data_IF_925712848938
#
_entry.id   IF_925712848938
#
_cell.length_a   1.000
_cell.length_b   1.000
_cell.length_c   1.000
_cell.angle_alpha   90.00
_cell.angle_beta   90.00
_cell.angle_gamma   90.00
#
_symmetry.space_group_name_H-M   'P 1'
#
loop_
_entity.id
_entity.type
_entity.pdbx_description
1 polymer ?
#
# COMPACT_ATOMS: atom_id res chain seq x y z
N UNK A 1 39.49 52.65 65.84
CA UNK A 1 40.82 52.77 65.11
C UNK A 1 40.65 50.98 64.15
N UNK A 2 41.06 51.52 63.08
CA UNK A 2 41.82 50.15 62.68
C UNK A 2 41.03 49.64 61.11
N UNK A 3 41.31 50.17 59.92
CA UNK A 3 40.70 49.22 58.33
C UNK A 3 41.39 48.38 58.14
N UNK A 4 41.22 47.57 57.38
CA UNK A 4 41.97 46.77 55.85
C UNK A 4 42.13 44.84 56.43
N UNK A 5 41.72 44.20 55.70
CA UNK A 5 41.59 43.90 54.66
C UNK A 5 41.57 42.35 54.22
N UNK A 6 41.01 41.86 53.48
CA UNK A 6 41.76 40.63 52.14
C UNK A 6 41.08 39.99 51.51
N UNK A 7 40.53 40.30 50.43
CA UNK A 7 39.80 39.50 49.31
C UNK A 7 39.88 37.64 49.29
N UNK A 8 39.18 36.99 48.50
CA UNK A 8 38.75 36.34 47.53
C UNK A 8 37.54 35.74 47.28
N UNK A 9 37.46 36.02 45.78
CA UNK A 9 36.10 35.52 44.84
C UNK A 9 36.78 34.50 44.18
N UNK A 10 35.94 33.58 43.81
CA UNK A 10 35.77 31.80 43.01
C UNK A 10 34.78 31.08 43.27
N UNK A 11 34.04 31.54 41.75
CA UNK A 11 32.43 30.87 41.47
C UNK A 11 32.73 29.15 41.39
N UNK A 12 31.86 28.58 41.77
CA UNK A 12 30.68 27.32 41.10
C UNK A 12 31.10 27.11 39.62
N UNK A 13 31.64 25.70 39.37
CA UNK A 13 30.68 24.92 38.20
C UNK A 13 31.94 23.73 37.47
N UNK A 14 32.22 22.90 37.97
CA UNK A 14 31.26 21.88 37.17
C UNK A 14 31.37 21.90 35.98
N UNK A 15 31.83 21.24 34.95
CA UNK A 15 31.35 21.10 33.67
C UNK A 15 32.71 19.85 33.36
N UNK A 16 32.06 18.26 33.18
CA UNK A 16 32.25 16.66 32.79
C UNK A 16 32.67 16.93 31.18
N UNK A 17 33.91 16.84 30.79
CA UNK A 17 34.07 15.82 29.26
C UNK A 17 35.15 14.37 29.58
N UNK A 18 34.18 13.68 28.46
CA UNK A 18 35.16 12.60 27.86
C UNK A 18 35.03 11.31 27.71
N UNK A 19 33.92 10.80 27.62
CA UNK A 19 33.78 10.07 25.81
C UNK A 19 34.32 8.70 25.99
N UNK A 20 33.53 7.76 25.33
CA UNK A 20 34.21 6.54 25.16
C UNK A 20 32.69 5.61 24.56
N UNK A 21 33.09 5.33 23.49
CA UNK A 21 32.18 4.97 22.26
C UNK A 21 31.87 3.27 22.04
N UNK A 22 31.17 2.79 22.40
CA UNK A 22 30.57 1.50 21.74
C UNK A 22 29.69 1.03 21.68
N UNK A 23 29.35 0.67 20.08
CA UNK A 23 28.73 -0.17 19.24
C UNK A 23 27.12 0.23 19.69
N UNK A 24 26.77 0.96 18.13
CA UNK A 24 24.74 0.93 18.31
C UNK A 24 24.88 -0.15 17.76
N UNK A 25 24.28 -1.13 18.18
CA UNK A 25 23.34 -2.48 17.70
C UNK A 25 22.44 -2.00 16.19
N UNK A 26 22.91 -3.07 15.42
CA UNK A 26 22.23 -3.29 13.72
C UNK A 26 20.56 -3.39 14.22
N UNK A 27 19.93 -2.73 14.15
CA UNK A 27 18.46 -3.12 14.40
C UNK A 27 17.97 -4.43 13.71
N UNK A 28 18.08 -5.82 13.80
CA UNK A 28 17.37 -6.34 13.02
C UNK A 28 15.74 -6.52 13.48
N UNK A 29 15.24 -5.70 12.75
CA UNK A 29 13.79 -5.58 13.15
C UNK A 29 12.84 -7.31 12.85
N UNK A 30 12.85 -7.92 13.79
CA UNK A 30 11.83 -9.07 14.06
C UNK A 30 10.97 -9.14 13.37
N UNK A 31 10.17 -9.55 12.33
CA UNK A 31 8.69 -9.06 11.60
C UNK A 31 8.34 -10.20 12.91
N UNK A 32 7.83 -9.34 14.03
CA UNK A 32 6.51 -10.59 15.08
C UNK A 32 5.56 -10.89 13.75
N UNK A 33 5.70 -12.13 14.17
CA UNK A 33 4.14 -12.88 13.18
C UNK A 33 3.20 -12.71 14.91
N UNK A 34 2.33 -11.82 14.33
CA UNK A 34 1.13 -11.75 15.29
C UNK A 34 0.78 -13.65 14.98
N UNK A 35 0.48 -13.80 16.67
CA UNK A 35 -0.51 -14.94 16.37
C UNK A 35 -1.73 -15.18 16.17
N UNK A 36 -2.41 -16.30 15.73
CA UNK A 36 -3.35 -16.74 14.96
C UNK A 36 -4.47 -15.50 15.59
N UNK A 37 -5.20 -14.75 14.81
CA UNK A 37 -6.44 -14.04 15.65
C UNK A 37 -7.37 -15.21 16.12
N UNK A 38 -8.21 -15.38 17.29
CA UNK A 38 -8.59 -15.79 18.22
C UNK A 38 -10.29 -15.51 17.31
N UNK A 39 -11.04 -16.14 17.04
CA UNK A 39 -12.37 -15.58 16.17
C UNK A 39 -13.40 -15.48 17.05
N UNK A 40 -13.45 -14.20 17.99
CA UNK A 40 -14.39 -14.54 18.99
C UNK A 40 -15.97 -14.46 18.36
N UNK A 41 -16.90 -15.28 18.69
CA UNK A 41 -17.97 -15.03 18.34
C UNK A 41 -19.48 -14.43 19.28
N UNK A 42 -20.03 -13.85 18.96
CA UNK A 42 -20.83 -13.40 19.93
C UNK A 42 -22.05 -14.10 19.99
N UNK A 43 -22.43 -14.76 18.70
CA UNK A 43 -23.82 -15.37 19.19
C UNK A 43 -23.42 -17.05 19.75
N UNK A 44 -24.77 -17.35 20.17
CA UNK A 44 -24.97 -18.72 21.01
C UNK A 44 -25.25 -19.88 20.38
N UNK A 45 -25.30 -19.80 19.12
CA UNK A 45 -25.86 -20.87 17.75
C UNK A 45 -24.81 -21.88 17.82
N UNK A 46 -25.53 -23.12 17.47
CA UNK A 46 -24.49 -24.29 17.81
C UNK A 46 -24.32 -24.66 15.82
N UNK A 47 -22.75 -24.16 15.47
CA UNK A 47 -22.40 -25.00 14.49
C UNK A 47 -21.73 -26.46 14.28
N UNK A 48 -22.55 -26.85 13.76
CA UNK A 48 -22.89 -28.35 13.42
C UNK A 48 -21.78 -28.99 12.05
N UNK A 49 -20.99 -27.44 11.99
CA UNK A 49 -20.14 -28.53 10.57
C UNK A 49 -18.57 -29.26 11.32
N UNK A 50 -18.13 -29.84 10.50
CA UNK A 50 -17.14 -30.71 10.95
C UNK A 50 -15.63 -30.00 10.74
N UNK A 51 -15.60 -29.18 10.34
CA UNK A 51 -14.70 -28.50 10.15
C UNK A 51 -14.83 -26.75 9.33
N UNK A 52 -14.17 -26.11 10.12
CA UNK A 52 -14.24 -24.81 10.19
C UNK A 52 -12.78 -24.26 9.43
N UNK A 53 -12.65 -23.71 8.39
CA UNK A 53 -11.47 -22.91 7.95
C UNK A 53 -11.80 -21.42 7.58
N UNK A 54 -10.41 -21.20 7.50
CA UNK A 54 -10.41 -19.74 7.76
C UNK A 54 -10.28 -19.97 5.89
N UNK A 55 -11.43 -18.75 5.52
CA UNK A 55 -11.08 -18.56 3.58
C UNK A 55 -11.01 -17.55 3.44
N UNK A 56 -9.91 -17.27 2.53
CA UNK A 56 -9.48 -16.02 1.86
C UNK A 56 -9.82 -15.77 0.47
N UNK A 57 -10.11 -14.47 -0.09
CA UNK A 57 -9.99 -14.39 -1.64
C UNK A 57 -8.80 -13.81 -1.83
N UNK A 58 -8.50 -14.65 -2.69
CA UNK A 58 -7.15 -14.63 -3.77
C UNK A 58 -7.36 -13.31 -4.16
N UNK A 59 -6.19 -12.48 -4.22
CA UNK A 59 -5.46 -11.37 -5.39
C UNK A 59 -5.69 -11.77 -6.39
N UNK A 60 -6.38 -11.04 -7.37
CA UNK A 60 -5.70 -10.99 -9.05
C UNK A 60 -4.61 -10.68 -9.28
N UNK A 61 -4.04 -11.28 -10.11
CA UNK A 61 -2.75 -10.55 -10.95
C UNK A 61 -3.19 -9.73 -11.84
N UNK A 62 -3.01 -8.56 -11.87
CA UNK A 62 -2.82 -7.48 -12.84
C UNK A 62 -2.15 -7.41 -13.99
N UNK A 63 -2.69 -7.32 -15.39
CA UNK A 63 -1.74 -6.96 -16.53
C UNK A 63 -2.02 -5.78 -17.18
N UNK A 64 -1.30 -5.23 -17.49
CA UNK A 64 -1.48 -3.87 -18.48
C UNK A 64 -1.28 -4.44 -20.10
N UNK A 65 -1.63 -4.49 -21.13
CA UNK A 65 -1.44 -4.69 -21.97
C UNK A 65 -1.06 -3.49 -23.16
N UNK A 66 -1.78 -2.71 -22.76
CA UNK A 66 -1.31 -1.07 -23.72
C UNK A 66 -1.25 -1.35 -24.81
N UNK A 67 -2.46 -1.66 -25.84
CA UNK A 67 -2.30 -1.67 -26.87
C UNK A 67 -2.92 -1.00 -27.93
N UNK A 68 -2.88 0.28 -28.15
CA UNK A 68 -3.49 0.78 -29.18
C UNK A 68 -3.35 2.71 -28.73
N UNK A 69 -3.98 3.09 -30.12
CA UNK A 69 -3.51 5.00 -29.90
C UNK A 69 -4.95 5.49 -29.05
N UNK A 70 -4.89 5.85 -27.85
CA UNK A 70 -6.01 6.67 -26.96
C UNK A 70 -6.52 5.44 -26.28
N UNK A 71 -5.95 4.31 -26.02
CA UNK A 71 -6.68 3.24 -25.24
C UNK A 71 -5.75 1.97 -24.38
N UNK A 72 -5.98 1.77 -23.33
CA UNK A 72 -5.29 1.32 -22.28
C UNK A 72 -5.76 -0.09 -22.24
N UNK A 73 -5.54 -1.22 -22.34
CA UNK A 73 -6.40 -2.93 -21.77
C UNK A 73 -5.65 -2.88 -20.75
N UNK A 74 -6.27 -3.45 -19.52
CA UNK A 74 -6.14 -4.08 -18.58
C UNK A 74 -6.86 -5.52 -18.44
N UNK A 75 -5.57 -6.32 -17.98
CA UNK A 75 -6.11 -8.19 -18.02
C UNK A 75 -5.85 -8.75 -16.75
N UNK A 76 -6.58 -9.49 -15.98
CA UNK A 76 -5.81 -10.13 -14.66
C UNK A 76 -6.78 -11.65 -14.59
N UNK A 77 -6.13 -12.20 -13.77
CA UNK A 77 -6.38 -13.51 -13.56
C UNK A 77 -7.74 -14.12 -12.92
N UNK A 78 -8.61 -14.76 -13.67
CA UNK A 78 -9.40 -15.33 -13.19
C UNK A 78 -9.52 -15.68 -11.22
N UNK A 79 -10.00 -14.94 -10.30
CA UNK A 79 -10.02 -16.00 -8.79
C UNK A 79 -11.33 -16.74 -8.60
N UNK A 80 -11.19 -18.07 -8.63
CA UNK A 80 -12.38 -19.26 -8.31
C UNK A 80 -13.04 -18.10 -7.32
N UNK A 81 -15.04 -18.58 -7.64
CA UNK A 81 -15.85 -18.41 -6.95
C UNK A 81 -16.20 -17.14 -6.40
N UNK A 82 -16.03 -16.15 -7.10
CA UNK A 82 -16.19 -14.95 -6.86
C UNK A 82 -17.17 -14.36 -7.20
N UNK A 83 -18.31 -13.14 -6.63
CA UNK A 83 -19.20 -12.35 -7.35
C UNK A 83 -18.91 -11.34 -8.42
N UNK A 84 -17.96 -10.85 -7.93
CA UNK A 84 -17.54 -9.66 -8.99
C UNK A 84 -15.74 -9.24 -8.58
N UNK A 85 -15.60 -8.35 -9.71
CA UNK A 85 -14.28 -7.55 -9.72
C UNK A 85 -14.76 -5.93 -9.42
N UNK A 86 -14.03 -5.33 -8.53
CA UNK A 86 -13.38 -4.04 -8.18
C UNK A 86 -13.12 -3.59 -8.90
N UNK A 87 -12.67 -2.97 -9.81
CA UNK A 87 -11.79 -2.16 -10.94
C UNK A 87 -11.38 -0.64 -10.58
N UNK A 88 -10.19 -0.41 -9.97
CA UNK A 88 -10.25 0.37 -9.25
C UNK A 88 -9.26 1.34 -10.93
N UNK A 89 -9.46 2.79 -10.83
CA UNK A 89 -8.78 3.43 -12.05
C UNK A 89 -8.58 5.09 -11.98
N UNK A 90 -8.21 6.10 -13.12
CA UNK A 90 -8.12 6.98 -12.73
C UNK A 90 -6.95 7.89 -11.69
N UNK A 91 -6.88 9.08 -11.58
CA UNK A 91 -6.05 9.60 -9.96
C UNK A 91 -5.89 8.96 -9.09
N UNK A 92 -4.78 8.60 -8.66
CA UNK A 92 -4.92 7.41 -7.51
C UNK A 92 -5.74 6.74 -7.52
N UNK A 93 -6.45 5.98 -8.25
CA UNK A 93 -7.58 5.05 -8.90
C UNK A 93 -8.66 5.41 -7.64
N UNK A 94 -8.95 6.61 -7.77
CA UNK A 94 -9.90 6.98 -7.47
C UNK A 94 -11.79 6.67 -7.79
N UNK A 95 -11.79 6.18 -8.94
CA UNK A 95 -12.62 5.84 -9.47
C UNK A 95 -12.71 4.33 -9.89
N UNK A 96 -13.76 3.65 -9.34
CA UNK A 96 -14.22 2.08 -9.37
C UNK A 96 -15.22 1.31 -10.25
N UNK A 97 -15.51 0.80 -10.68
CA UNK A 97 -16.09 -0.30 -11.84
C UNK A 97 -16.46 -1.52 -10.95
N UNK A 98 -17.87 -1.83 -10.61
CA UNK A 98 -17.99 -3.44 -10.03
C UNK A 98 -18.37 -3.93 -11.33
N UNK A 99 -17.50 -4.68 -11.98
CA UNK A 99 -17.62 -5.85 -12.70
C UNK A 99 -18.31 -6.99 -12.90
N UNK A 100 -18.92 -7.68 -13.49
CA UNK A 100 -19.37 -9.35 -12.66
C UNK A 100 -18.49 -9.74 -13.07
N UNK A 101 -18.61 -11.40 -11.78
CA UNK A 101 -17.36 -12.62 -11.90
C UNK A 101 -16.89 -12.94 -13.39
N UNK A 102 -17.53 -12.69 -14.12
CA UNK A 102 -17.38 -13.52 -15.52
C UNK A 102 -16.25 -12.31 -16.70
N UNK A 103 -15.38 -11.23 -15.64
CA UNK A 103 -14.97 -9.87 -16.66
C UNK A 103 -13.35 -10.46 -16.13
N UNK A 104 -12.46 -10.24 -16.94
CA UNK A 104 -11.10 -10.52 -16.48
C UNK A 104 -10.48 -9.53 -17.01
N UNK A 105 -10.88 -8.51 -18.00
CA UNK A 105 -10.42 -7.43 -18.79
C UNK A 105 -11.34 -5.99 -18.28
N UNK A 106 -10.52 -4.71 -18.83
CA UNK A 106 -11.26 -3.63 -18.42
C UNK A 106 -10.01 -2.56 -19.42
N UNK A 107 -10.88 -1.71 -20.53
CA UNK A 107 -10.56 -0.90 -20.97
C UNK A 107 -10.74 0.73 -21.24
N UNK A 108 -9.42 1.41 -21.17
CA UNK A 108 -9.64 2.72 -20.45
C UNK A 108 -9.22 3.57 -21.73
N UNK A 109 -10.49 4.44 -22.63
CA UNK A 109 -9.94 5.15 -23.58
C UNK A 109 -10.59 6.96 -23.24
N UNK A 110 -9.12 7.94 -23.53
CA UNK A 110 -9.87 8.70 -23.16
C UNK A 110 -8.90 10.23 -24.16
N UNK A 111 -9.09 11.31 -24.02
CA UNK A 111 -8.36 12.09 -24.71
C UNK A 111 -7.17 12.75 -24.03
N UNK A 112 -6.96 13.00 -22.92
CA UNK A 112 -5.46 12.67 -22.53
C UNK A 112 -6.54 11.92 -20.91
N UNK A 113 -5.90 11.19 -20.34
CA UNK A 113 -5.95 10.49 -18.85
C UNK A 113 -4.85 9.37 -18.35
N UNK A 114 -4.45 10.07 -17.18
CA UNK A 114 -3.33 9.76 -16.61
C UNK A 114 -3.82 8.45 -15.60
N UNK A 115 -3.23 7.66 -14.68
CA UNK A 115 -3.89 7.44 -13.02
C UNK A 115 -3.07 5.90 -12.78
N UNK A 116 -3.41 5.29 -12.16
CA UNK A 116 -3.30 4.16 -11.76
C UNK A 116 -4.62 3.12 -11.84
N UNK A 117 -3.80 1.94 -11.77
CA UNK A 117 -5.26 0.58 -12.19
C UNK A 117 -4.54 -0.54 -11.06
N UNK A 118 -5.87 -0.72 -10.20
CA UNK A 118 -6.00 -2.15 -9.48
C UNK A 118 -7.30 -3.13 -9.58
N UNK A 119 -7.03 -3.97 -9.21
CA UNK A 119 -8.54 -4.68 -8.88
C UNK A 119 -8.55 -5.44 -8.00
N UNK A 120 -9.82 -5.65 -7.23
CA UNK A 120 -10.22 -6.30 -5.98
C UNK A 120 -10.82 -7.89 -6.53
N UNK A 121 -10.71 -9.00 -6.00
CA UNK A 121 -11.91 -10.08 -5.96
C UNK A 121 -12.93 -9.64 -4.85
N UNK A 122 -14.13 -9.69 -5.52
CA UNK A 122 -15.39 -9.55 -4.32
C UNK A 122 -15.90 -10.64 -4.28
N UNK A 123 -16.33 -11.21 -3.07
CA UNK A 123 -17.19 -12.57 -3.09
C UNK A 123 -18.19 -12.06 -1.73
N UNK A 124 -19.65 -12.04 -2.48
CA UNK A 124 -20.86 -11.79 -1.49
C UNK A 124 -21.25 -13.14 -0.79
N UNK A 125 -21.95 -13.26 0.49
CA UNK A 125 -22.31 -13.79 1.21
C UNK A 125 -23.84 -13.20 1.89
N UNK A 126 -24.56 -12.98 1.30
CA UNK A 126 -25.72 -12.39 1.25
C UNK A 126 -25.40 -10.99 2.02
N UNK A 127 -25.02 -11.05 3.18
CA UNK A 127 -25.20 -9.42 4.35
C UNK A 127 -23.68 -9.23 4.74
N UNK A 128 -22.45 -9.98 3.87
CA UNK A 128 -21.35 -9.67 4.09
C UNK A 128 -20.71 -9.98 2.95
N UNK A 129 -20.02 -8.92 2.58
CA UNK A 129 -19.11 -9.00 1.12
C UNK A 129 -17.68 -8.71 2.03
N UNK A 130 -17.06 -9.90 1.18
CA UNK A 130 -15.29 -10.11 1.29
C UNK A 130 -14.86 -10.03 -0.04
N UNK A 131 -13.74 -8.85 0.47
CA UNK A 131 -12.67 -8.72 -0.75
C UNK A 131 -11.32 -8.88 -0.83
N UNK A 132 -10.32 -9.52 -1.48
CA UNK A 132 -8.99 -9.87 -2.03
C UNK A 132 -8.50 -8.66 -1.12
N UNK A 133 -7.13 -8.62 -1.32
CA UNK A 133 -6.22 -7.35 -1.20
C UNK A 133 -6.30 -6.94 -2.75
N UNK A 134 -6.09 -5.93 -3.17
CA UNK A 134 -5.66 -5.37 -4.10
C UNK A 134 -4.87 -6.16 -5.01
N UNK A 135 -4.68 -6.01 -6.50
CA UNK A 135 -3.68 -6.65 -7.64
C UNK A 135 -2.59 -5.71 -6.85
N UNK A 136 -1.38 -6.29 -7.52
CA UNK A 136 -0.50 -4.84 -8.02
C UNK A 136 -1.07 -3.74 -8.92
N UNK A 137 -0.97 -2.39 -8.32
CA UNK A 137 -1.02 -1.01 -9.13
C UNK A 137 -0.18 -0.93 -10.81
N UNK A 138 -0.61 -0.74 -11.51
CA UNK A 138 -0.21 -0.56 -13.05
C UNK A 138 -0.38 0.85 -13.39
N UNK A 139 0.43 1.79 -13.42
CA UNK A 139 0.40 3.08 -13.62
C UNK A 139 0.01 3.28 -15.27
N UNK A 140 -0.95 4.27 -15.46
CA UNK A 140 -0.93 4.55 -17.04
C UNK A 140 -1.57 6.10 -17.60
N UNK A 141 -1.27 6.04 -19.24
CA UNK A 141 -1.15 7.24 -19.97
C UNK A 141 -1.92 6.77 -20.83
N UNK A 142 -2.75 7.79 -21.03
CA UNK A 142 -3.69 7.57 -22.39
C UNK A 142 -3.49 8.65 -23.25
N UNK A 143 -3.03 8.89 -24.04
CA UNK A 143 -3.01 10.08 -25.06
C UNK A 143 -3.53 9.64 -26.60
N UNK A 144 -4.61 10.48 -27.13
CA UNK A 144 -5.47 10.23 -28.54
C UNK A 144 -4.38 10.40 -29.76
N UNK A 145 -2.83 10.75 -29.35
CA UNK A 145 -2.52 11.11 -30.69
C UNK A 145 -0.58 9.70 -30.71
N UNK A 146 -0.81 9.19 -29.30
CA UNK A 146 0.34 8.00 -28.80
C UNK A 146 -0.25 6.69 -28.58
N UNK A 147 0.45 5.62 -28.53
CA UNK A 147 0.42 4.49 -27.60
C UNK A 147 -0.26 4.67 -26.25
N UNK A 148 -1.38 4.40 -25.63
CA UNK A 148 -1.32 3.90 -24.19
C UNK A 148 -0.27 3.44 -23.42
N UNK A 149 0.91 3.96 -22.95
CA UNK A 149 1.63 3.79 -22.10
C UNK A 149 0.66 3.19 -20.90
N UNK A 150 1.54 2.17 -20.25
CA UNK A 150 0.85 1.48 -19.08
C UNK A 150 2.32 0.50 -18.44
N UNK A 151 2.88 0.99 -17.04
CA UNK A 151 3.43 0.77 -16.33
C UNK A 151 3.05 -0.50 -15.07
N UNK A 152 3.84 -1.83 -15.64
CA UNK A 152 3.71 -3.01 -14.75
C UNK A 152 3.84 -2.59 -13.40
N UNK A 153 2.99 -3.04 -12.16
CA UNK A 153 3.07 -3.00 -10.83
C UNK A 153 4.99 -3.97 -10.64
N UNK A 154 5.61 -2.63 -10.27
CA UNK A 154 6.89 -2.75 -9.69
C UNK A 154 7.97 -2.27 -10.54
N UNK A 155 7.88 -1.58 -11.82
CA UNK A 155 8.81 -1.29 -12.04
C UNK A 155 9.01 0.57 -12.20
N UNK A 156 8.56 1.53 -11.34
CA UNK A 156 8.03 1.97 -10.35
C UNK A 156 10.45 2.70 -10.39
N UNK A 157 10.72 3.11 -11.55
CA UNK A 157 12.18 3.76 -11.31
C UNK A 157 11.62 5.06 -11.22
N UNK A 158 11.73 6.01 -9.70
CA UNK A 158 11.69 7.74 -9.77
C UNK A 158 12.67 8.11 -10.34
N UNK A 159 12.45 8.66 -11.75
CA UNK A 159 13.20 9.53 -12.39
C UNK A 159 13.99 10.47 -12.08
N UNK A 160 15.27 10.75 -12.06
CA UNK A 160 16.26 11.83 -11.65
C UNK A 160 15.93 12.79 -11.80
N UNK A 161 14.87 13.88 -11.46
CA UNK A 161 14.71 15.19 -11.28
C UNK A 161 14.98 15.89 -9.54
N UNK A 162 15.44 17.10 -9.55
CA UNK A 162 15.86 17.29 -7.65
C UNK A 162 14.36 17.92 -7.67
N UNK A 163 14.05 17.68 -6.21
CA UNK A 163 12.71 18.57 -5.39
C UNK A 163 13.98 19.83 -4.97
N UNK A 164 13.26 20.66 -5.61
CA UNK A 164 13.21 22.17 -5.14
C UNK A 164 12.86 22.07 -3.89
N UNK A 165 13.65 22.51 -2.79
CA UNK A 165 13.27 23.04 -1.18
C UNK A 165 13.47 22.66 -0.33
N UNK A 166 14.33 22.72 0.34
CA UNK A 166 15.29 23.06 1.92
C UNK A 166 16.24 23.68 2.00
N UNK A 167 16.74 24.55 2.62
CA UNK A 167 15.86 25.75 3.89
C UNK A 167 15.03 26.22 3.30
#
# INVERSE_FOLDING_TARGET
MRTVATRAHGPRALATFAAGFCAAFLGLTAIATAPPARAYWSDSQTVSAGTITAGTVPAPELDCQGISIGRTTFTWTAVPDVTAYEFHHGPDGASADLLPASTTSATRSGLVETGDAWVNARRDFGQVTWASAPSGTASYAVYLLALGLCQAPGDYVPGPWPYPGSP
#
